data_IF_135003744052
#
_entry.id   IF_135003744052
#
_cell.length_a   1.000
_cell.length_b   1.000
_cell.length_c   1.000
_cell.angle_alpha   90.00
_cell.angle_beta   90.00
_cell.angle_gamma   90.00
#
_symmetry.space_group_name_H-M   'P 1'
#
loop_
_entity.id
_entity.type
_entity.pdbx_description
1 polymer ?
#
# COMPACT_ATOMS: atom_id res chain seq x y z
N UNK A 1 -7.70 20.58 2.93
CA UNK A 1 -6.81 19.04 2.72
C UNK A 1 -7.07 17.79 3.80
N UNK A 2 -6.33 18.36 5.15
CA UNK A 2 -6.31 17.62 6.13
C UNK A 2 -7.63 16.86 6.43
N UNK A 3 -8.42 17.59 6.60
CA UNK A 3 -9.99 17.29 6.79
C UNK A 3 -10.55 16.10 5.88
N UNK A 4 -10.77 16.19 4.38
CA UNK A 4 -11.11 15.13 3.52
C UNK A 4 -10.02 14.03 3.68
N UNK A 5 -8.64 13.97 3.48
CA UNK A 5 -7.85 12.98 3.46
C UNK A 5 -8.12 12.17 5.26
N UNK A 6 -8.72 12.75 6.02
CA UNK A 6 -8.72 11.96 7.71
C UNK A 6 -10.19 11.90 7.22
N UNK A 7 -11.40 11.83 6.52
CA UNK A 7 -12.57 11.11 6.37
C UNK A 7 -12.74 10.14 5.62
N UNK A 8 -11.75 9.89 4.60
CA UNK A 8 -11.54 8.90 3.22
C UNK A 8 -10.88 8.07 4.25
N UNK A 9 -9.80 7.73 4.93
CA UNK A 9 -9.08 7.28 5.62
C UNK A 9 -10.09 6.43 6.43
N UNK A 10 -11.12 7.53 7.31
CA UNK A 10 -11.93 6.81 8.40
C UNK A 10 -12.88 6.27 7.72
N UNK A 11 -13.12 6.57 6.36
CA UNK A 11 -14.57 5.33 5.49
C UNK A 11 -14.20 4.61 4.93
N UNK A 12 -13.02 4.57 3.95
CA UNK A 12 -12.17 3.54 3.18
C UNK A 12 -10.79 3.18 4.15
N UNK A 13 -10.40 3.35 5.01
CA UNK A 13 -8.85 3.01 5.54
C UNK A 13 -9.02 1.14 5.39
N UNK A 14 -9.77 0.66 6.07
CA UNK A 14 -10.06 -0.76 6.16
C UNK A 14 -9.38 -1.29 4.95
N UNK A 15 -10.73 -0.96 3.79
CA UNK A 15 -10.55 -1.11 2.39
C UNK A 15 -9.19 -1.09 1.57
N UNK A 16 -8.35 -0.12 1.68
CA UNK A 16 -7.25 0.34 1.30
C UNK A 16 -6.41 -0.46 2.01
N UNK A 17 -6.31 -0.85 3.27
CA UNK A 17 -5.36 -1.56 3.87
C UNK A 17 -4.92 -2.76 3.44
N UNK A 18 -6.91 -3.29 3.28
CA UNK A 18 -7.01 -5.00 2.63
C UNK A 18 -6.08 -4.84 1.44
N UNK A 19 -6.18 -3.93 0.54
CA UNK A 19 -5.87 -3.70 -0.41
C UNK A 19 -4.19 -3.66 -0.81
N UNK A 20 -3.68 -2.80 0.24
CA UNK A 20 -2.26 -2.59 0.32
C UNK A 20 -1.52 -3.77 0.72
N UNK A 21 -2.59 -4.40 2.03
CA UNK A 21 -1.65 -6.22 2.38
C UNK A 21 -1.55 -7.04 1.18
N UNK A 22 -2.62 -7.25 0.29
CA UNK A 22 -2.83 -8.24 -0.68
C UNK A 22 -1.84 -7.69 -1.79
N UNK A 23 -1.93 -6.58 -2.60
CA UNK A 23 -0.80 -6.21 -3.42
C UNK A 23 0.57 -5.83 -3.22
N UNK A 24 0.60 -5.45 -1.49
CA UNK A 24 2.15 -5.78 -1.04
C UNK A 24 2.49 -6.83 -0.77
N UNK A 25 1.54 -7.72 -0.51
CA UNK A 25 2.57 -8.95 -0.20
C UNK A 25 2.98 -9.51 -1.57
N UNK A 26 2.22 -9.60 -2.48
CA UNK A 26 2.66 -10.10 -3.92
C UNK A 26 3.62 -9.55 -4.27
N UNK A 27 3.46 -8.36 -4.14
CA UNK A 27 4.79 -6.95 -4.80
C UNK A 27 6.11 -7.43 -3.87
N UNK A 28 6.11 -7.70 -2.78
CA UNK A 28 7.31 -7.94 -1.83
C UNK A 28 7.77 -9.27 -2.03
N UNK A 29 6.81 -9.92 -2.61
CA UNK A 29 7.47 -11.86 -2.90
C UNK A 29 8.37 -11.41 -4.32
N UNK A 30 7.69 -11.26 -5.20
CA UNK A 30 8.53 -10.76 -6.56
C UNK A 30 9.32 -9.81 -6.27
N UNK A 31 9.31 -9.23 -5.83
CA UNK A 31 10.82 -7.72 -5.49
C UNK A 31 12.24 -8.32 -4.86
N UNK A 32 11.66 -8.79 -3.97
CA UNK A 32 12.46 -9.51 -3.01
C UNK A 32 12.26 -10.65 -2.77
N UNK A 33 12.04 -12.02 -3.65
CA UNK A 33 11.98 -13.14 -3.10
C UNK A 33 13.21 -13.67 -2.94
N UNK A 34 14.60 -13.19 -3.54
CA UNK A 34 16.02 -13.74 -2.74
C UNK A 34 16.23 -13.33 -1.38
N UNK A 35 16.13 -12.42 -1.43
CA UNK A 35 15.53 -11.86 0.25
C UNK A 35 15.19 -12.64 1.26
N UNK A 36 14.11 -13.28 0.69
CA UNK A 36 12.94 -14.06 1.58
C UNK A 36 13.15 -15.54 2.03
N UNK A 37 13.77 -16.26 0.24
CA UNK A 37 13.86 -17.64 0.32
C UNK A 37 15.51 -17.61 -0.10
N UNK A 38 16.35 -17.21 0.19
CA UNK A 38 17.94 -17.44 -0.52
C UNK A 38 18.43 -16.43 0.52
N UNK A 39 20.12 -16.32 0.75
CA UNK A 39 21.21 -15.35 1.63
C UNK A 39 21.36 -14.50 1.14
N UNK A 40 20.08 -13.37 0.48
CA UNK A 40 20.52 -12.23 -0.22
C UNK A 40 19.91 -11.13 1.12
N UNK A 41 20.61 -9.71 1.15
CA UNK A 41 20.01 -8.94 2.56
C UNK A 41 19.00 -7.80 2.04
N UNK A 42 17.87 -8.55 3.08
CA UNK A 42 16.70 -8.04 3.03
C UNK A 42 16.68 -6.54 2.98
N UNK A 43 15.89 -5.97 2.37
CA UNK A 43 16.15 -4.66 1.83
C UNK A 43 14.39 -3.99 3.00
N UNK A 44 14.76 -3.37 3.98
CA UNK A 44 13.91 -3.09 4.76
C UNK A 44 13.04 -1.75 4.16
N UNK A 45 13.82 -0.61 3.74
CA UNK A 45 13.03 0.64 3.12
C UNK A 45 12.37 0.35 1.83
N UNK A 46 12.39 -0.41 0.78
CA UNK A 46 11.66 -0.64 -0.43
C UNK A 46 10.83 -1.49 0.11
N UNK A 47 11.24 -3.14 0.88
CA UNK A 47 9.65 -3.74 1.77
C UNK A 47 8.78 -3.09 2.63
N UNK A 48 8.84 -1.66 3.02
CA UNK A 48 7.92 -0.95 3.68
C UNK A 48 7.17 -0.40 2.76
N UNK A 49 7.83 0.55 1.18
CA UNK A 49 7.36 1.38 0.59
C UNK A 49 5.97 0.62 -0.42
N UNK A 50 6.29 -1.67 -0.19
CA UNK A 50 5.78 -1.95 -0.81
C UNK A 50 4.55 -1.97 -0.61
N UNK A 51 4.05 -1.84 0.68
CA UNK A 51 2.71 -2.04 1.56
C UNK A 51 2.24 0.09 1.76
N UNK A 52 3.15 0.72 1.58
CA UNK A 52 2.82 2.24 2.06
C UNK A 52 2.11 2.58 0.75
N UNK A 53 2.97 2.47 -0.18
CA UNK A 53 2.38 3.10 -1.72
C UNK A 53 1.09 2.45 -2.56
N UNK A 54 0.67 1.29 -2.37
CA UNK A 54 -0.54 0.52 -3.10
C UNK A 54 -1.82 1.47 -2.01
N UNK A 55 -1.70 1.83 -0.48
CA UNK A 55 -2.71 2.74 0.42
C UNK A 55 -3.05 3.85 -0.29
N UNK A 56 -1.60 4.12 -0.48
CA UNK A 56 -1.91 5.72 -0.72
C UNK A 56 -2.58 5.96 -1.84
N UNK A 57 -2.14 5.22 -3.42
CA UNK A 57 -2.40 4.84 -4.36
C UNK A 57 -4.07 4.95 -4.60
N UNK A 58 -4.54 4.06 -3.92
CA UNK A 58 -6.10 3.53 -3.18
C UNK A 58 -6.88 4.59 -3.01
N UNK A 59 -6.29 5.32 -1.61
CA UNK A 59 -7.36 6.38 -1.71
C UNK A 59 -7.01 7.39 -2.02
N UNK A 60 -5.98 7.95 -2.97
CA UNK A 60 -6.21 9.05 -3.95
C UNK A 60 -7.28 8.12 -5.04
N UNK A 61 -7.14 7.56 -5.20
CA UNK A 61 -7.92 6.93 -6.40
C UNK A 61 -9.35 7.64 -5.66
N UNK A 62 -9.71 6.93 -4.75
CA UNK A 62 -10.96 7.17 -4.36
C UNK A 62 -11.66 8.39 -3.90
N UNK A 63 -10.63 9.11 -3.95
CA UNK A 63 -10.48 10.70 -3.81
C UNK A 63 -11.53 10.97 -5.26
N UNK A 64 -10.78 10.36 -6.06
CA UNK A 64 -11.70 11.01 -8.03
C UNK A 64 -12.61 10.54 -7.95
N UNK A 65 -12.99 9.19 -7.61
CA UNK A 65 -14.37 8.92 -8.15
C UNK A 65 -15.58 9.93 -7.45
N UNK A 66 -14.98 10.52 -6.33
CA UNK A 66 -15.94 11.37 -5.98
C UNK A 66 -16.29 12.66 -6.53
N UNK A 67 -15.80 13.27 -7.21
CA UNK A 67 -15.47 13.90 -8.13
C UNK A 67 -16.76 14.36 -8.97
N UNK A 68 -16.82 12.86 -9.88
CA UNK A 68 -17.66 12.27 -10.72
C UNK A 68 -18.93 12.48 -10.65
#
# INVERSE_FOLDING_TARGET
MKFQLQELVRNHGFKAAKVALIVGTILLIINQFNAIFADQPFRWLPAALTYIVPFFVFLLGKHKEGEE
#
